data_IF_648393525909
#
_entry.id   IF_648393525909
#
_cell.length_a   1.000
_cell.length_b   1.000
_cell.length_c   1.000
_cell.angle_alpha   90.00
_cell.angle_beta   90.00
_cell.angle_gamma   90.00
#
_symmetry.space_group_name_H-M   'P 1'
#
loop_
_entity.id
_entity.type
_entity.pdbx_description
1 polymer ?
#
# COMPACT_ATOMS: atom_id res chain seq x y z
N UNK A 1 -24.67 -14.50 -13.92
CA UNK A 1 -23.50 -13.94 -14.67
C UNK A 1 -22.49 -13.90 -13.68
N UNK A 2 -21.45 -14.38 -13.42
CA UNK A 2 -20.45 -13.85 -12.40
C UNK A 2 -19.40 -13.00 -13.59
N UNK A 3 -18.77 -11.92 -12.91
CA UNK A 3 -17.56 -11.47 -13.42
C UNK A 3 -16.13 -11.92 -12.55
N UNK A 4 -15.48 -11.63 -13.55
CA UNK A 4 -14.12 -11.45 -12.73
C UNK A 4 -12.78 -10.72 -13.45
N UNK A 5 -11.75 -10.36 -12.49
CA UNK A 5 -10.74 -9.83 -13.25
C UNK A 5 -9.63 -10.94 -13.58
N UNK A 6 -9.21 -10.09 -15.28
CA UNK A 6 -8.69 -11.34 -16.11
C UNK A 6 -7.47 -10.64 -16.25
N UNK A 7 -6.02 -11.02 -15.90
CA UNK A 7 -5.18 -10.66 -17.00
C UNK A 7 -4.56 -10.81 -18.51
N UNK A 8 -4.31 -9.82 -18.84
CA UNK A 8 -4.05 -9.31 -20.09
C UNK A 8 -2.76 -8.86 -20.64
N UNK A 9 -2.55 -9.44 -21.45
CA UNK A 9 -0.86 -9.56 -22.17
C UNK A 9 -1.53 -8.32 -23.65
N UNK A 10 -1.09 -7.31 -24.01
CA UNK A 10 -1.08 -5.88 -24.98
C UNK A 10 -0.45 -6.90 -26.02
N UNK A 11 -1.30 -7.44 -26.93
CA UNK A 11 -0.63 -8.25 -28.41
C UNK A 11 0.64 -6.71 -29.21
N UNK A 12 0.25 -5.74 -29.17
CA UNK A 12 1.18 -4.58 -29.56
C UNK A 12 2.34 -4.49 -29.24
N UNK A 13 2.62 -4.25 -27.53
CA UNK A 13 3.86 -4.30 -26.96
C UNK A 13 4.28 -4.52 -26.33
N UNK A 14 3.51 -6.02 -25.38
CA UNK A 14 3.53 -6.92 -24.67
C UNK A 14 3.32 -6.78 -23.25
N UNK A 15 2.99 -5.38 -22.69
CA UNK A 15 2.73 -4.86 -21.80
C UNK A 15 1.79 -6.00 -20.78
N UNK A 16 1.93 -6.15 -19.80
CA UNK A 16 0.45 -6.94 -19.02
C UNK A 16 -0.60 -5.56 -18.68
N UNK A 17 -1.70 -5.93 -18.60
CA UNK A 17 -3.16 -4.96 -18.27
C UNK A 17 -4.07 -6.54 -17.50
N UNK A 18 -4.95 -5.38 -17.17
CA UNK A 18 -6.16 -6.25 -16.70
C UNK A 18 -7.86 -6.00 -17.19
N UNK A 19 -8.40 -6.91 -17.45
CA UNK A 19 -9.77 -6.41 -17.69
C UNK A 19 -10.42 -7.37 -17.08
N UNK A 20 -12.25 -7.05 -17.14
CA UNK A 20 -12.86 -7.99 -16.76
C UNK A 20 -13.64 -8.73 -17.43
N UNK A 21 -13.73 -9.71 -17.13
CA UNK A 21 -14.72 -11.31 -17.91
C UNK A 21 -15.71 -11.69 -17.42
N UNK A 22 -16.63 -12.05 -17.97
CA UNK A 22 -17.89 -12.93 -17.60
C UNK A 22 -17.44 -14.56 -17.48
N UNK A 23 -18.95 -15.48 -17.46
CA UNK A 23 -18.69 -17.20 -17.20
C UNK A 23 -17.92 -17.69 -18.47
N UNK A 24 -18.25 -17.00 -19.73
CA UNK A 24 -18.22 -17.55 -20.88
C UNK A 24 -16.49 -16.63 -21.08
N UNK A 25 -15.93 -15.89 -20.59
CA UNK A 25 -14.88 -15.08 -20.89
C UNK A 25 -14.63 -14.23 -21.73
N UNK A 26 -16.36 -13.55 -21.81
CA UNK A 26 -15.99 -13.01 -22.90
C UNK A 26 -16.11 -11.47 -21.92
N UNK A 27 -15.18 -10.36 -23.05
CA UNK A 27 -14.87 -9.35 -22.51
C UNK A 27 -15.69 -8.17 -22.02
N UNK A 28 -16.13 -7.74 -20.71
CA UNK A 28 -17.25 -6.20 -20.34
C UNK A 28 -16.18 -5.22 -20.91
N UNK A 29 -16.78 -4.67 -22.50
CA UNK A 29 -16.08 -3.83 -23.21
C UNK A 29 -16.11 -2.67 -22.72
N UNK A 30 -16.77 -2.10 -21.87
CA UNK A 30 -16.94 -0.49 -21.34
C UNK A 30 -15.41 -0.61 -19.96
N UNK A 31 -15.93 -1.60 -19.10
CA UNK A 31 -14.56 -1.81 -18.06
C UNK A 31 -13.57 -1.91 -18.24
N UNK A 32 -13.20 -2.72 -19.65
CA UNK A 32 -11.73 -2.56 -20.29
C UNK A 32 -11.78 -1.31 -20.81
N UNK A 33 -12.22 -0.85 -21.21
CA UNK A 33 -12.43 0.47 -22.13
C UNK A 33 -11.66 1.70 -20.23
N UNK A 34 -12.70 1.60 -19.38
CA UNK A 34 -11.90 2.32 -18.25
C UNK A 34 -10.91 1.75 -17.80
N UNK A 35 -10.40 0.53 -17.88
CA UNK A 35 -8.78 -0.11 -16.92
C UNK A 35 -7.91 0.56 -18.17
N UNK A 36 -7.97 0.46 -19.54
CA UNK A 36 -7.05 0.73 -20.20
C UNK A 36 -7.22 2.02 -20.19
N UNK A 37 -8.23 3.15 -20.08
CA UNK A 37 -7.64 4.30 -19.59
C UNK A 37 -7.10 5.12 -18.46
N UNK A 38 -7.27 3.91 -17.44
CA UNK A 38 -6.22 4.48 -16.24
C UNK A 38 -4.86 4.23 -16.33
N UNK A 39 -4.33 3.19 -17.31
CA UNK A 39 -3.00 2.84 -17.61
C UNK A 39 -2.34 3.75 -18.68
N UNK A 40 -3.55 4.01 -19.63
CA UNK A 40 -2.34 4.73 -20.36
C UNK A 40 -2.60 5.81 -20.19
N UNK A 41 -3.81 6.76 -19.97
CA UNK A 41 -4.23 7.98 -19.58
C UNK A 41 -3.85 8.60 -18.39
N UNK A 42 -4.04 8.19 -17.34
CA UNK A 42 -3.34 8.26 -15.86
C UNK A 42 -2.18 8.10 -15.25
N UNK A 43 -1.50 7.25 -16.04
CA UNK A 43 -0.68 6.27 -15.74
C UNK A 43 -0.53 5.25 -14.47
N UNK A 44 -1.36 4.91 -14.35
CA UNK A 44 -1.60 4.34 -12.90
C UNK A 44 -0.96 2.97 -13.53
N UNK A 45 -0.69 2.17 -12.31
CA UNK A 45 0.45 1.06 -12.10
C UNK A 45 -0.36 0.21 -12.58
N UNK A 46 0.04 -1.37 -13.40
CA UNK A 46 -0.86 -2.46 -13.17
C UNK A 46 -1.53 -3.13 -12.24
N UNK A 47 -0.12 -2.88 -10.72
CA UNK A 47 -1.29 -3.27 -9.75
C UNK A 47 -2.49 -2.50 -9.21
N UNK A 48 -2.58 -1.62 -9.86
CA UNK A 48 -3.68 -0.64 -9.36
C UNK A 48 -5.12 -1.00 -10.31
N UNK A 49 -4.43 -1.54 -11.70
CA UNK A 49 -5.33 -1.51 -12.58
C UNK A 49 -6.19 -3.36 -12.33
N UNK A 50 -5.22 -4.01 -11.93
CA UNK A 50 -5.81 -4.95 -11.14
C UNK A 50 -6.79 -4.93 -10.28
N UNK A 51 -6.20 -4.46 -8.75
CA UNK A 51 -7.50 -4.00 -8.06
C UNK A 51 -8.48 -2.87 -8.63
N UNK A 52 -8.90 -2.00 -9.02
CA UNK A 52 -10.51 -1.41 -10.26
C UNK A 52 -10.93 -3.13 -10.72
N UNK A 53 -10.01 -3.54 -11.58
CA UNK A 53 -10.49 -4.75 -12.03
C UNK A 53 -11.65 -5.49 -11.35
N UNK A 54 -10.64 -6.19 -9.96
CA UNK A 54 -11.56 -6.78 -9.28
C UNK A 54 -12.06 -6.05 -8.81
N UNK A 55 -12.43 -4.99 -8.06
CA UNK A 55 -13.73 -4.13 -7.86
C UNK A 55 -15.18 -4.28 -8.73
N UNK A 56 -14.65 -3.52 -9.86
CA UNK A 56 -15.76 -3.60 -11.26
C UNK A 56 -16.30 -5.16 -11.25
N UNK A 57 -15.26 -6.34 -11.29
CA UNK A 57 -16.52 -7.30 -11.17
C UNK A 57 -17.12 -8.00 -9.88
N UNK A 58 -16.73 -7.46 -8.75
CA UNK A 58 -17.76 -7.54 -7.82
C UNK A 58 -19.08 -6.35 -8.00
N UNK A 59 -19.02 -5.36 -8.88
CA UNK A 59 -20.24 -4.67 -9.05
C UNK A 59 -21.00 -5.02 -10.03
N UNK A 60 -20.50 -5.76 -11.50
CA UNK A 60 -20.79 -6.33 -12.32
C UNK A 60 -21.66 -7.30 -11.97
N UNK A 61 -21.15 -8.13 -11.42
CA UNK A 61 -22.00 -9.24 -10.71
C UNK A 61 -22.87 -8.93 -9.59
N UNK A 62 -23.08 -8.25 -9.21
CA UNK A 62 -23.89 -7.89 -8.20
C UNK A 62 -25.04 -7.36 -8.88
N UNK A 63 -24.56 -6.45 -10.20
CA UNK A 63 -25.27 -5.51 -10.96
C UNK A 63 -26.56 -7.09 -11.75
N UNK A 64 -25.66 -7.48 -12.60
CA UNK A 64 -26.43 -8.39 -13.18
C UNK A 64 -27.44 -9.34 -12.40
N UNK A 65 -26.83 -9.65 -11.18
CA UNK A 65 -27.62 -10.77 -10.20
C UNK A 65 -29.23 -9.78 -9.53
N UNK A 66 -28.93 -8.53 -9.59
CA UNK A 66 -30.17 -7.81 -9.48
C UNK A 66 -30.70 -6.94 -10.12
N UNK A 67 -30.53 -7.50 -11.39
CA UNK A 67 -30.77 -6.54 -12.21
C UNK A 67 -30.65 -4.68 -12.54
N UNK A 68 -29.79 -4.90 -11.41
CA UNK A 68 -29.61 -3.42 -11.38
C UNK A 68 -28.70 -2.43 -12.70
N UNK A 69 -28.85 -1.26 -12.85
CA UNK A 69 -28.32 -0.87 -14.07
C UNK A 69 -26.36 -0.34 -14.01
N UNK A 70 -25.94 -1.25 -14.88
CA UNK A 70 -24.50 -0.92 -14.30
C UNK A 70 -23.33 -0.38 -14.75
N UNK A 71 -24.16 0.84 -16.14
CA UNK A 71 -23.61 1.96 -16.33
C UNK A 71 -24.17 3.16 -15.56
N UNK A 72 -25.48 3.25 -15.10
CA UNK A 72 -25.92 4.39 -14.56
C UNK A 72 -26.60 4.13 -13.64
N UNK A 73 -26.30 3.53 -12.38
CA UNK A 73 -26.51 3.35 -10.76
C UNK A 73 -27.19 4.46 -10.59
N UNK A 74 -28.48 4.60 -9.82
CA UNK A 74 -28.83 5.88 -8.89
C UNK A 74 -28.08 5.31 -7.54
N UNK A 75 -28.59 6.38 -6.17
CA UNK A 75 -27.74 6.55 -4.90
C UNK A 75 -28.14 4.98 -4.41
N UNK A 76 -29.34 4.64 -4.41
CA UNK A 76 -30.16 3.62 -3.76
C UNK A 76 -29.97 2.26 -4.27
N UNK A 77 -29.04 1.98 -5.54
CA UNK A 77 -28.70 0.99 -6.02
C UNK A 77 -27.21 0.70 -5.67
N UNK A 78 -26.70 2.02 -5.92
CA UNK A 78 -25.13 2.07 -4.99
C UNK A 78 -25.16 1.91 -3.12
N UNK A 79 -26.33 2.03 -1.94
CA UNK A 79 -26.31 1.78 -1.18
C UNK A 79 -26.76 0.55 -1.00
N UNK A 80 -27.70 -0.14 -1.61
CA UNK A 80 -28.23 -1.51 -2.13
C UNK A 80 -26.51 -2.22 -1.78
N UNK A 81 -25.73 -1.95 -3.09
CA UNK A 81 -24.28 -2.79 -3.38
C UNK A 81 -23.70 -2.69 -1.58
N UNK A 82 -23.57 -1.54 -0.97
CA UNK A 82 -22.93 -1.38 -0.50
C UNK A 82 -23.06 -2.49 1.14
N UNK A 83 -24.39 -2.66 0.88
CA UNK A 83 -24.93 -3.27 2.39
C UNK A 83 -24.98 -4.55 1.55
N UNK A 84 -24.89 -5.14 -0.02
CA UNK A 84 -24.59 -6.44 -0.05
C UNK A 84 -22.89 -6.82 0.42
N UNK A 85 -22.12 -6.11 0.32
CA UNK A 85 -20.80 -5.85 0.47
C UNK A 85 -20.30 -6.06 1.66
N UNK A 86 -20.83 -5.51 2.31
CA UNK A 86 -20.79 -6.06 3.90
C UNK A 86 -21.14 -7.02 4.52
N UNK A 87 -22.44 -8.02 3.91
CA UNK A 87 -22.36 -9.17 4.14
C UNK A 87 -22.41 -10.37 3.51
N UNK A 88 -21.76 -10.11 2.49
CA UNK A 88 -21.13 -10.88 1.69
C UNK A 88 -19.31 -11.16 1.85
N UNK A 89 -19.21 -12.59 2.38
CA UNK A 89 -18.02 -12.56 2.66
C UNK A 89 -16.59 -12.50 1.56
N UNK A 90 -15.63 -11.86 1.68
CA UNK A 90 -14.85 -11.74 0.99
C UNK A 90 -13.98 -13.59 0.65
N UNK A 91 -14.55 -13.79 -0.74
CA UNK A 91 -13.60 -14.64 -1.12
C UNK A 91 -12.16 -14.51 -1.31
N UNK A 92 -11.61 -15.16 -0.50
CA UNK A 92 -9.90 -15.13 -1.03
C UNK A 92 -9.40 -15.75 -2.38
N UNK A 93 -9.31 -15.37 -3.35
CA UNK A 93 -8.74 -15.81 -4.73
C UNK A 93 -8.11 -17.10 -4.41
N UNK A 94 -8.79 -18.40 -4.36
CA UNK A 94 -8.38 -19.90 -4.56
C UNK A 94 -7.49 -19.99 -5.91
N UNK A 95 -6.44 -19.89 -6.13
CA UNK A 95 -5.56 -20.07 -7.24
C UNK A 95 -5.74 -21.09 -8.03
N UNK A 96 -7.04 -20.67 -9.38
CA UNK A 96 -6.54 -21.90 -10.62
C UNK A 96 -7.34 -23.23 -10.66
N UNK A 97 -7.22 -24.37 -9.59
CA UNK A 97 -7.39 -25.49 -9.80
C UNK A 97 -8.97 -25.88 -8.63
N UNK A 98 -9.23 -24.82 -7.98
CA UNK A 98 -10.12 -24.79 -6.96
C UNK A 98 -11.84 -24.19 -7.36
N UNK A 99 -11.85 -24.17 -8.70
CA UNK A 99 -12.88 -23.03 -9.40
C UNK A 99 -13.90 -24.04 -9.22
N UNK A 100 -13.68 -25.54 -10.41
CA UNK A 100 -15.14 -26.39 -10.36
C UNK A 100 -15.69 -26.62 -9.20
N UNK A 101 -15.55 -26.74 -8.08
CA UNK A 101 -15.17 -27.17 -6.60
C UNK A 101 -16.66 -26.17 -5.45
N UNK A 102 -16.58 -24.78 -6.13
CA UNK A 102 -17.12 -23.87 -5.56
C UNK A 102 -18.76 -23.12 -6.37
N UNK A 103 -19.01 -24.44 -7.23
CA UNK A 103 -20.30 -24.44 -7.59
C UNK A 103 -22.20 -24.76 -7.12
N UNK A 104 -21.15 -25.25 -5.50
CA UNK A 104 -22.33 -25.66 -4.47
C UNK A 104 -23.08 -24.48 -4.60
N UNK A 105 -24.68 -23.89 -4.23
CA UNK A 105 -25.17 -22.69 -4.27
C UNK A 105 -25.72 -23.10 -2.95
N UNK A 106 -25.12 -24.57 -1.69
CA UNK A 106 -25.74 -24.50 -0.17
C UNK A 106 -24.30 -24.74 0.50
N UNK A 107 -23.58 -24.00 -0.08
CA UNK A 107 -22.29 -23.55 0.88
C UNK A 107 -22.42 -22.18 1.25
N UNK A 108 -23.05 -21.62 1.82
CA UNK A 108 -22.47 -19.71 2.30
C UNK A 108 -21.50 -20.33 2.81
N UNK A 109 -20.73 -19.20 2.10
CA UNK A 109 -19.29 -19.35 2.38
C UNK A 109 -18.82 -18.56 3.67
N UNK A 110 -17.74 -19.21 4.44
CA UNK A 110 -17.71 -18.88 6.00
C UNK A 110 -16.52 -18.23 5.46
N UNK A 111 -16.57 -16.61 5.75
CA UNK A 111 -15.12 -15.90 5.57
C UNK A 111 -15.58 -14.44 6.44
N UNK A 112 -14.54 -13.69 6.95
CA UNK A 112 -14.81 -12.12 7.65
C UNK A 112 -15.45 -11.63 6.55
N UNK A 113 -16.67 -10.42 7.05
CA UNK A 113 -17.23 -9.20 6.58
C UNK A 113 -16.40 -8.51 6.15
N UNK A 114 -16.28 -7.76 4.94
CA UNK A 114 -15.43 -6.78 4.25
C UNK A 114 -15.43 -5.59 5.28
N UNK A 115 -14.21 -4.86 5.58
CA UNK A 115 -14.36 -3.64 6.68
C UNK A 115 -15.08 -2.18 5.74
N UNK A 116 -15.65 -1.40 6.70
CA UNK A 116 -16.00 -0.08 6.01
C UNK A 116 -15.15 0.67 5.07
N UNK A 117 -13.95 0.11 5.31
CA UNK A 117 -12.86 0.74 4.31
C UNK A 117 -12.64 0.24 3.17
N UNK A 118 -12.81 -1.36 3.31
CA UNK A 118 -12.53 -2.11 1.98
C UNK A 118 -13.93 -1.43 1.00
N UNK A 119 -15.29 -1.59 1.92
CA UNK A 119 -16.52 -1.22 1.38
C UNK A 119 -16.59 0.17 0.23
N UNK A 120 -15.84 1.15 1.17
CA UNK A 120 -16.15 2.93 1.08
C UNK A 120 -14.76 2.62 -0.41
N UNK A 121 -13.67 1.81 -0.32
CA UNK A 121 -12.75 1.79 -1.77
C UNK A 121 -13.50 0.96 -2.89
N UNK A 122 -14.36 0.11 -2.90
CA UNK A 122 -15.27 -0.57 -4.33
C UNK A 122 -15.59 0.04 -4.60
N UNK A 123 -16.92 0.98 -3.72
CA UNK A 123 -17.33 2.64 -3.81
C UNK A 123 -16.87 3.51 -4.84
N UNK A 124 -15.63 3.83 -4.58
CA UNK A 124 -14.89 4.94 -5.26
C UNK A 124 -14.73 4.44 -6.67
N UNK A 125 -14.22 3.05 -6.94
CA UNK A 125 -14.26 2.84 -8.27
C UNK A 125 -15.05 2.36 -9.27
N UNK A 126 -16.44 1.87 -8.51
CA UNK A 126 -17.43 2.10 -9.09
C UNK A 126 -18.27 3.79 -9.25
N UNK A 127 -17.84 4.16 -8.76
CA UNK A 127 -18.22 6.19 -8.88
C UNK A 127 -17.55 6.36 -10.48
N UNK A 128 -15.98 6.42 -9.93
CA UNK A 128 -15.27 6.79 -11.08
C UNK A 128 -15.34 6.09 -12.18
N UNK A 129 -16.06 4.33 -11.97
CA UNK A 129 -16.28 4.01 -13.51
C UNK A 129 -17.83 4.31 -14.07
N UNK A 130 -18.47 5.34 -13.63
CA UNK A 130 -19.72 5.72 -13.76
C UNK A 130 -19.52 7.16 -14.58
N UNK A 131 -18.38 7.89 -13.77
CA UNK A 131 -17.87 9.43 -14.55
C UNK A 131 -17.62 9.24 -15.30
N UNK A 132 -16.58 7.94 -15.52
CA UNK A 132 -15.94 7.61 -17.20
C UNK A 132 -16.49 7.72 -17.99
N UNK A 133 -17.56 7.06 -18.22
CA UNK A 133 -18.92 6.44 -18.55
C UNK A 133 -19.75 7.75 -19.03
N UNK A 134 -19.98 8.73 -17.85
CA UNK A 134 -20.40 10.02 -19.12
C UNK A 134 -19.49 10.57 -19.44
N UNK A 135 -18.48 10.46 -19.36
CA UNK A 135 -17.01 11.39 -19.92
C UNK A 135 -17.00 11.00 -21.75
N UNK A 136 -17.55 9.23 -21.88
CA UNK A 136 -17.88 9.04 -22.93
C UNK A 136 -19.25 8.63 -23.71
N UNK A 137 -19.93 9.30 -22.96
CA UNK A 137 -21.77 9.33 -23.38
C UNK A 137 -22.66 8.19 -23.63
N UNK A 138 -22.02 6.87 -22.45
CA UNK A 138 -22.22 5.77 -21.88
C UNK A 138 -23.49 5.80 -20.88
N UNK A 139 -22.73 6.84 -19.97
CA UNK A 139 -23.48 7.49 -18.85
C UNK A 139 -24.38 8.79 -19.13
N UNK A 140 -25.78 8.75 -18.44
CA UNK A 140 -25.80 10.63 -18.14
C UNK A 140 -25.14 11.44 -17.48
N UNK A 141 -25.05 12.25 -17.70
CA UNK A 141 -24.28 13.15 -17.04
C UNK A 141 -24.80 13.40 -16.01
N UNK A 142 -25.99 13.70 -15.46
CA UNK A 142 -27.12 13.63 -14.34
C UNK A 142 -27.26 12.53 -13.97
N UNK A 143 -26.57 11.65 -14.22
CA UNK A 143 -26.74 10.06 -12.85
C UNK A 143 -25.27 10.39 -12.61
N UNK A 144 -24.34 10.94 -13.18
CA UNK A 144 -22.81 10.09 -12.42
C UNK A 144 -22.92 11.71 -11.76
N UNK A 145 -23.53 13.19 -11.38
CA UNK A 145 -23.51 13.87 -10.60
C UNK A 145 -24.50 13.89 -9.50
N UNK A 146 -25.25 13.41 -9.82
CA UNK A 146 -26.04 12.39 -8.65
C UNK A 146 -25.36 11.90 -7.73
N UNK A 147 -24.42 11.28 -8.01
CA UNK A 147 -23.75 10.10 -6.70
C UNK A 147 -22.93 11.02 -5.93
N UNK A 148 -22.44 12.17 -6.22
CA UNK A 148 -21.72 12.84 -5.36
C UNK A 148 -22.45 14.25 -5.29
N UNK A 149 -22.13 15.39 -4.09
CA UNK A 149 -22.23 16.44 -3.68
C UNK A 149 -20.91 17.28 -3.58
N UNK A 150 -20.78 18.37 -3.52
CA UNK A 150 -20.08 19.55 -3.12
C UNK A 150 -19.98 19.96 -1.71
N UNK A 151 -18.93 19.70 -1.09
CA UNK A 151 -19.17 20.38 0.22
C UNK A 151 -18.17 21.33 0.50
N UNK A 152 -18.88 22.52 1.14
CA UNK A 152 -17.73 23.51 1.87
C UNK A 152 -16.88 22.50 3.34
N UNK A 153 -15.69 23.25 2.93
CA UNK A 153 -14.97 22.50 4.37
C UNK A 153 -15.25 23.70 5.44
N UNK A 154 -16.46 23.20 6.78
CA UNK A 154 -16.75 24.61 7.50
C UNK A 154 -15.28 24.76 8.39
N UNK A 155 -14.39 23.69 8.81
CA UNK A 155 -13.37 23.19 9.49
C UNK A 155 -12.37 22.53 9.14
N UNK A 156 -11.09 23.58 8.92
CA UNK A 156 -10.09 22.65 8.41
C UNK A 156 -8.58 22.84 9.64
N UNK A 157 -8.10 21.60 9.50
CA UNK A 157 -7.13 21.25 10.37
C UNK A 157 -6.64 22.51 11.09
N UNK A 158 -6.00 22.74 11.96
CA UNK A 158 -4.71 23.81 12.54
C UNK A 158 -3.73 24.28 11.25
N UNK A 159 -3.31 23.27 10.79
CA UNK A 159 -2.03 23.29 9.91
C UNK A 159 -2.35 23.47 8.42
N UNK A 160 -3.15 23.50 8.12
CA UNK A 160 -4.08 23.70 6.88
C UNK A 160 -3.67 24.89 6.29
N UNK A 161 -2.33 25.64 5.76
CA UNK A 161 -2.21 26.82 5.01
C UNK A 161 -2.87 27.01 3.56
N UNK A 162 -3.89 27.62 3.83
CA UNK A 162 -4.72 28.31 2.49
C UNK A 162 -3.91 29.17 1.85
N UNK A 163 -2.49 29.36 1.99
CA UNK A 163 -1.85 30.75 1.44
C UNK A 163 -2.47 31.63 0.76
N UNK A 164 -2.59 32.56 0.20
CA UNK A 164 -3.42 33.92 -0.66
C UNK A 164 -4.61 33.46 -1.09
N UNK A 165 -5.07 32.20 -0.89
CA UNK A 165 -7.00 31.83 -1.47
C UNK A 165 -7.89 32.39 0.16
N UNK A 166 -8.83 32.96 -0.93
CA UNK A 166 -9.85 33.77 0.57
C UNK A 166 -10.99 32.64 0.72
N UNK A 167 -11.43 31.81 -0.41
CA UNK A 167 -12.14 31.02 -0.24
C UNK A 167 -12.09 29.45 0.63
N UNK A 168 -13.46 29.16 0.89
CA UNK A 168 -13.52 27.48 1.77
C UNK A 168 -12.89 26.80 0.99
N UNK A 169 -12.41 26.04 1.28
CA UNK A 169 -11.57 25.10 0.10
C UNK A 169 -13.53 23.53 0.18
N UNK A 170 -14.06 23.75 -1.33
CA UNK A 170 -14.77 22.75 -1.56
C UNK A 170 -14.13 21.06 -1.80
N UNK A 171 -14.61 20.22 -1.28
CA UNK A 171 -14.65 18.99 -1.26
C UNK A 171 -15.83 18.39 -2.10
N UNK A 172 -15.27 17.43 -3.43
CA UNK A 172 -16.52 16.74 -3.73
C UNK A 172 -16.14 15.64 -2.84
N UNK A 173 -17.98 14.85 -2.30
CA UNK A 173 -18.33 13.83 -1.61
C UNK A 173 -19.43 13.21 -2.20
N UNK A 174 -19.26 11.74 -2.15
CA UNK A 174 -19.70 10.13 -2.76
C UNK A 174 -20.79 10.67 -1.73
N UNK A 175 -22.28 10.19 -2.23
CA UNK A 175 -23.66 10.53 -1.48
C UNK A 175 -23.80 9.10 -0.13
N UNK A 176 -23.20 8.18 -1.44
CA UNK A 176 -22.96 6.39 -0.62
C UNK A 176 -21.81 6.68 -0.17
N UNK A 177 -21.07 6.53 1.15
CA UNK A 177 -19.72 6.32 2.08
C UNK A 177 -20.07 5.56 3.07
N UNK A 178 -19.06 4.42 3.20
CA UNK A 178 -18.80 4.42 4.94
C UNK A 178 -17.98 5.02 5.50
N UNK A 179 -18.42 5.77 6.83
CA UNK A 179 -17.68 6.04 8.21
C UNK A 179 -16.41 4.84 8.36
N UNK A 180 -15.09 5.94 7.81
CA UNK A 180 -13.96 5.16 8.31
C UNK A 180 -13.67 5.60 9.93
N UNK A 181 -13.30 3.99 10.55
CA UNK A 181 -12.61 4.87 11.99
C UNK A 181 -11.14 4.11 11.76
N UNK A 182 -10.35 4.93 11.82
CA UNK A 182 -9.17 5.34 12.28
C UNK A 182 -8.43 4.50 13.35
N UNK A 183 -8.15 3.34 12.98
CA UNK A 183 -7.62 2.61 13.74
C UNK A 183 -5.73 2.97 13.47
N UNK A 184 -5.45 3.48 14.90
CA UNK A 184 -3.69 3.52 15.18
C UNK A 184 -3.32 2.77 13.90
N UNK A 185 -2.12 2.35 13.48
CA UNK A 185 -0.82 1.93 12.56
C UNK A 185 -0.82 0.60 13.60
N UNK A 186 -0.85 -0.46 13.49
CA UNK A 186 -0.59 -1.84 13.82
C UNK A 186 1.00 -1.17 14.39
N UNK A 187 1.98 -1.51 15.03
CA UNK A 187 3.17 -1.60 15.27
C UNK A 187 3.39 -3.02 15.83
N UNK A 188 4.87 -3.36 15.64
CA UNK A 188 5.86 -4.14 16.75
C UNK A 188 6.37 -3.04 18.09
N UNK A 189 6.56 -4.42 18.95
CA UNK A 189 7.90 -3.86 19.95
C UNK A 189 9.39 -4.33 19.52
N UNK A 190 10.62 -3.50 19.74
CA UNK A 190 11.39 -3.92 19.69
C UNK A 190 11.75 -5.42 20.16
N UNK A 191 11.41 -6.05 20.93
CA UNK A 191 11.30 -7.19 21.21
C UNK A 191 10.73 -8.42 20.62
N UNK A 192 9.47 -7.68 19.94
CA UNK A 192 8.93 -8.45 19.12
C UNK A 192 9.11 -8.31 17.74
N UNK A 193 10.36 -7.53 17.71
CA UNK A 193 10.83 -7.38 16.28
C UNK A 193 12.16 -8.42 16.47
N UNK A 194 13.00 -8.77 17.25
CA UNK A 194 13.94 -9.43 18.03
C UNK A 194 13.88 -10.96 17.71
N UNK A 195 12.37 -11.12 18.25
CA UNK A 195 12.10 -12.36 17.75
C UNK A 195 11.80 -12.70 17.01
N UNK A 196 11.16 -12.10 15.68
CA UNK A 196 10.85 -12.19 14.68
C UNK A 196 13.02 -12.78 13.76
N UNK A 197 13.52 -11.72 14.17
CA UNK A 197 14.92 -11.35 13.87
C UNK A 197 15.88 -12.94 14.13
N UNK A 198 15.19 -13.76 15.82
CA UNK A 198 15.76 -14.71 15.95
C UNK A 198 15.44 -16.09 15.58
N UNK A 199 14.12 -15.86 14.97
CA UNK A 199 13.48 -17.33 14.33
C UNK A 199 13.80 -17.00 12.93
N UNK A 200 14.19 -15.94 12.30
CA UNK A 200 14.74 -16.37 10.67
C UNK A 200 16.32 -17.48 10.79
N UNK A 201 16.14 -18.39 9.84
CA UNK A 201 16.99 -19.70 9.90
C UNK A 201 17.86 -19.26 9.13
N UNK A 202 18.13 -18.66 8.30
CA UNK A 202 19.42 -17.72 7.79
C UNK A 202 19.80 -16.07 7.55
N UNK A 203 21.05 -15.78 7.10
CA UNK A 203 20.72 -14.14 6.88
C UNK A 203 20.41 -13.63 6.62
N UNK A 204 19.96 -14.42 4.79
CA UNK A 204 18.73 -13.11 4.13
C UNK A 204 17.99 -12.61 4.94
N UNK A 205 17.11 -13.61 5.25
CA UNK A 205 15.64 -13.84 5.75
C UNK A 205 15.82 -12.41 7.46
N UNK A 206 16.98 -12.86 7.97
CA UNK A 206 16.80 -11.91 8.95
C UNK A 206 17.55 -10.13 8.36
N UNK A 207 18.46 -10.38 7.80
CA UNK A 207 18.42 -9.27 7.13
C UNK A 207 17.10 -8.53 6.81
N UNK A 208 16.48 -9.12 5.75
CA UNK A 208 15.05 -8.46 5.28
C UNK A 208 14.47 -7.72 6.69
N UNK A 209 14.03 -8.67 7.61
CA UNK A 209 13.19 -8.18 8.59
C UNK A 209 13.88 -6.78 9.44
N UNK A 210 15.29 -6.80 9.53
CA UNK A 210 16.08 -5.94 10.48
C UNK A 210 16.32 -4.32 9.11
N UNK A 211 16.30 -4.88 7.71
CA UNK A 211 16.19 -3.66 6.82
C UNK A 211 15.22 -2.91 6.91
N UNK A 212 14.17 -3.76 6.86
CA UNK A 212 12.93 -3.27 6.86
C UNK A 212 12.54 -1.95 8.32
N UNK A 213 12.74 -2.60 9.53
CA UNK A 213 12.94 -2.24 10.79
C UNK A 213 13.36 -0.85 10.70
N UNK A 214 14.86 -1.13 10.80
CA UNK A 214 16.00 -0.21 10.60
C UNK A 214 16.40 0.92 9.71
N UNK A 215 15.34 0.97 8.92
CA UNK A 215 15.27 1.80 7.13
C UNK A 215 13.72 2.03 6.59
N UNK A 216 12.58 1.36 8.13
CA UNK A 216 11.55 1.64 7.18
C UNK A 216 11.04 2.15 5.83
N UNK A 217 11.86 1.78 5.02
CA UNK A 217 11.68 0.95 3.82
C UNK A 217 10.45 0.17 3.33
N UNK A 218 9.54 0.57 2.20
CA UNK A 218 8.07 -0.23 1.86
C UNK A 218 9.01 -1.47 1.26
N UNK A 219 8.29 -2.33 1.57
CA UNK A 219 8.38 -4.11 1.40
C UNK A 219 9.11 -4.04 -0.27
N UNK A 220 8.47 -3.07 -1.11
CA UNK A 220 8.32 -3.33 -2.92
C UNK A 220 9.64 -2.57 -2.95
N UNK A 221 10.34 -1.03 -2.22
CA UNK A 221 11.12 -0.70 -2.33
C UNK A 221 12.40 -1.29 -2.09
N UNK A 222 12.46 -2.31 -0.64
CA UNK A 222 13.37 -3.24 -0.63
C UNK A 222 13.43 -3.98 -1.14
N UNK A 223 12.67 -4.81 -2.06
CA UNK A 223 13.04 -5.68 -3.00
C UNK A 223 13.59 -5.61 -4.71
N UNK A 224 13.04 -4.19 -4.26
CA UNK A 224 13.70 -3.14 -5.58
C UNK A 224 15.12 -2.75 -5.49
N UNK A 225 15.47 -2.54 -4.30
CA UNK A 225 16.88 -2.58 -4.84
C UNK A 225 17.93 -2.81 -5.44
N UNK A 226 19.20 -2.47 -5.72
CA UNK A 226 19.90 -2.85 -6.69
C UNK A 226 20.92 -2.72 -5.75
N UNK A 227 22.76 -4.28 -6.28
CA UNK A 227 23.97 -3.86 -5.03
C UNK A 227 24.28 -2.24 -5.54
N UNK A 228 24.28 -1.71 -6.59
CA UNK A 228 24.58 -0.17 -6.99
C UNK A 228 24.32 0.67 -6.24
N UNK A 229 22.65 0.72 -5.61
CA UNK A 229 21.94 1.65 -4.50
C UNK A 229 22.73 1.34 -3.13
N UNK A 230 23.59 0.49 -2.79
CA UNK A 230 24.06 0.46 -1.10
C UNK A 230 25.29 1.04 -1.21
N UNK A 231 25.84 1.88 0.03
CA UNK A 231 26.93 2.64 -0.05
C UNK A 231 27.29 2.12 1.24
N UNK A 232 27.34 1.11 1.60
CA UNK A 232 27.87 0.59 3.05
C UNK A 232 29.39 1.06 3.46
N UNK A 233 29.66 2.38 3.03
CA UNK A 233 31.13 2.33 3.02
C UNK A 233 30.82 4.18 3.66
N UNK A 234 32.27 4.82 4.35
CA UNK A 234 32.26 5.89 5.16
C UNK A 234 32.09 6.92 3.81
N UNK A 235 32.70 6.59 3.11
CA UNK A 235 32.33 7.59 1.39
C UNK A 235 32.90 7.16 0.41
N UNK A 236 31.29 7.26 -0.38
CA UNK A 236 31.46 6.70 -1.84
C UNK A 236 31.66 7.65 -2.83
N UNK A 237 32.43 8.75 -2.10
CA UNK A 237 32.58 9.99 -3.57
C UNK A 237 33.56 9.95 -4.26
N UNK A 238 34.16 8.45 -4.86
CA UNK A 238 34.99 7.84 -5.45
C UNK A 238 33.63 7.20 -6.84
N UNK A 239 32.49 6.80 -6.08
CA UNK A 239 31.16 6.55 -6.86
C UNK A 239 30.71 7.56 -7.65
N UNK A 240 31.00 9.14 -7.18
CA UNK A 240 30.35 9.82 -7.56
C UNK A 240 29.06 10.77 -6.34
N UNK A 241 29.01 10.08 -5.04
CA UNK A 241 28.25 10.30 -4.49
C UNK A 241 28.72 10.95 -3.28
N UNK A 242 27.68 12.12 -3.34
CA UNK A 242 28.47 13.32 -2.17
C UNK A 242 27.69 12.97 -0.86
N UNK A 243 26.83 12.15 -0.32
CA UNK A 243 26.43 11.22 0.73
C UNK A 243 27.68 10.52 1.07
N UNK A 244 27.92 11.17 2.81
CA UNK A 244 29.19 10.74 3.67
C UNK A 244 27.99 9.02 4.79
N UNK A 245 28.76 8.59 5.20
CA UNK A 245 28.39 7.24 5.60
C UNK A 245 27.51 6.66 5.34
N UNK A 246 27.22 5.20 5.93
CA UNK A 246 26.63 4.23 4.71
C UNK A 246 24.85 4.45 4.70
N UNK A 247 24.70 3.99 3.77
CA UNK A 247 23.42 4.76 3.16
C UNK A 247 22.87 3.84 2.28
N UNK A 248 21.76 3.70 1.98
CA UNK A 248 20.57 3.31 0.72
C UNK A 248 20.64 4.61 -0.26
N UNK A 249 20.36 4.16 -1.56
CA UNK A 249 19.40 5.10 -2.56
C UNK A 249 18.24 4.49 -2.99
N UNK A 250 17.08 4.85 -2.38
CA UNK A 250 16.34 4.45 -2.70
C UNK A 250 15.25 5.44 -3.93
N UNK A 251 15.36 4.27 -5.05
CA UNK A 251 15.06 4.44 -6.71
C UNK A 251 13.79 4.11 -7.13
N UNK A 252 12.79 4.75 -7.85
CA UNK A 252 11.98 4.02 -8.05
C UNK A 252 12.20 4.28 -9.57
N UNK A 253 12.17 2.46 -10.25
CA UNK A 253 12.31 1.62 -11.32
C UNK A 253 11.02 1.23 -11.53
N UNK A 254 10.61 1.39 -12.91
CA UNK A 254 9.84 0.46 -13.40
C UNK A 254 10.12 -0.95 -14.55
N UNK A 255 9.32 -1.56 -14.67
CA UNK A 255 9.57 -3.23 -15.51
C UNK A 255 10.39 -3.66 -14.11
N UNK A 256 10.51 -4.04 -12.74
CA UNK A 256 11.29 -4.88 -12.42
C UNK A 256 11.30 -6.65 -12.20
N UNK A 257 11.53 -7.03 -12.76
CA UNK A 257 11.14 -8.37 -13.33
C UNK A 257 10.57 -8.71 -12.27
N UNK A 258 10.58 -8.98 -10.89
CA UNK A 258 10.00 -9.08 -9.32
C UNK A 258 8.87 -8.78 -8.87
N UNK A 259 8.12 -7.77 -10.02
CA UNK A 259 7.30 -6.84 -9.77
C UNK A 259 7.10 -5.88 -8.50
N UNK A 260 8.47 -5.62 -7.95
CA UNK A 260 8.60 -4.57 -7.30
C UNK A 260 8.39 -3.44 -8.06
N UNK A 261 7.82 -2.81 -7.34
CA UNK A 261 7.61 -0.84 -7.80
C UNK A 261 7.33 -0.16 -6.23
N UNK A 262 8.34 1.03 -6.79
CA UNK A 262 8.59 1.56 -5.18
C UNK A 262 7.13 3.02 -5.77
N UNK A 263 6.45 2.89 -4.92
CA UNK A 263 5.10 4.51 -4.72
C UNK A 263 5.51 5.22 -4.40
N UNK A 264 6.69 5.66 -4.20
CA UNK A 264 7.72 7.28 -4.28
C UNK A 264 7.98 7.82 -5.64
N UNK A 265 7.76 8.92 -5.88
CA UNK A 265 8.16 8.88 -7.26
C UNK A 265 9.44 9.77 -7.43
N UNK A 266 9.53 10.51 -6.01
CA UNK A 266 11.00 11.24 -5.58
C UNK A 266 11.96 10.59 -5.21
N UNK A 267 13.33 10.59 -5.75
CA UNK A 267 14.70 9.62 -5.01
C UNK A 267 14.66 9.91 -3.60
N UNK A 268 14.94 8.96 -2.64
CA UNK A 268 15.50 9.65 -1.73
C UNK A 268 16.92 9.02 -1.03
N UNK A 269 17.38 9.08 0.26
CA UNK A 269 18.86 8.60 0.59
C UNK A 269 18.32 8.17 2.13
N UNK A 270 18.45 7.28 2.60
CA UNK A 270 18.45 6.64 4.02
C UNK A 270 19.67 5.54 5.03
N UNK A 271 19.81 6.77 6.11
CA UNK A 271 20.75 6.52 6.26
C UNK A 271 21.11 4.97 7.36
N UNK A 272 22.08 4.10 6.92
CA UNK A 272 21.90 2.57 7.64
C UNK A 272 22.77 3.10 8.91
N UNK A 273 22.39 1.69 9.84
CA UNK A 273 23.19 1.93 11.06
C UNK A 273 24.16 0.29 10.54
N UNK A 274 25.54 0.52 11.82
CA UNK A 274 27.02 -0.50 11.61
C UNK A 274 26.03 -1.81 11.73
N UNK A 275 25.30 -1.90 12.46
CA UNK A 275 24.60 -3.30 12.59
C UNK A 275 23.92 -3.95 11.33
N UNK A 276 23.12 -3.10 11.00
CA UNK A 276 22.30 -3.34 9.50
C UNK A 276 23.69 -3.94 8.32
N UNK A 277 24.62 -2.68 8.47
CA UNK A 277 26.11 -2.99 7.58
C UNK A 277 26.27 -5.04 7.58
N UNK A 278 26.84 -5.43 9.02
CA UNK A 278 26.97 -6.20 9.30
C UNK A 278 26.17 -7.12 8.70
N UNK A 279 24.86 -7.48 9.03
CA UNK A 279 23.53 -7.82 8.73
C UNK A 279 24.13 -8.40 6.73
N UNK A 280 24.03 -7.25 6.63
CA UNK A 280 23.83 -6.89 4.89
C UNK A 280 25.46 -7.80 4.62
N UNK A 281 26.23 -8.19 5.34
CA UNK A 281 27.71 -8.45 4.92
C UNK A 281 27.58 -10.41 5.53
N UNK A 282 26.59 -10.19 6.21
CA UNK A 282 26.54 -12.19 6.55
C UNK A 282 25.65 -12.61 5.57
N UNK A 283 24.38 -11.41 4.63
CA UNK A 283 23.69 -12.24 3.71
C UNK A 283 24.45 -12.19 2.57
N UNK A 284 25.06 -10.99 2.50
CA UNK A 284 26.22 -11.47 1.07
C UNK A 284 26.91 -12.55 0.64
N UNK A 285 27.87 -12.99 2.18
CA UNK A 285 28.50 -14.36 2.54
C UNK A 285 27.92 -15.51 2.03
N UNK A 286 26.34 -15.92 2.38
CA UNK A 286 25.64 -16.33 1.80
C UNK A 286 25.34 -16.35 0.09
N UNK A 287 24.95 -15.17 -0.25
CA UNK A 287 24.83 -14.80 -1.40
C UNK A 287 25.21 -14.96 -2.68
N UNK A 288 26.47 -14.93 -2.13
CA UNK A 288 28.23 -15.11 -3.03
C UNK A 288 28.31 -16.50 -2.99
N UNK A 289 27.60 -17.35 -2.14
CA UNK A 289 28.16 -18.71 -2.65
C UNK A 289 27.00 -19.31 -3.34
N UNK A 290 26.08 -18.53 -3.81
CA UNK A 290 25.16 -19.22 -5.12
C UNK A 290 25.55 -18.46 -5.91
N UNK A 291 26.22 -19.70 -7.44
CA UNK A 291 26.94 -19.06 -8.74
C UNK A 291 25.86 -18.22 -9.38
N UNK A 292 24.14 -18.82 -9.63
CA UNK A 292 23.50 -17.76 -10.23
C UNK A 292 23.07 -16.19 -9.40
N UNK A 293 23.39 -16.02 -8.44
CA UNK A 293 23.30 -14.83 -8.39
C UNK A 293 24.12 -13.98 -8.70
N UNK A 294 25.18 -14.41 -9.03
CA UNK A 294 26.31 -13.62 -9.49
C UNK A 294 25.68 -12.50 -11.19
N UNK A 295 24.94 -13.22 -11.81
CA UNK A 295 24.39 -12.89 -12.84
C UNK A 295 23.56 -11.44 -12.54
N UNK A 296 22.81 -11.56 -11.29
CA UNK A 296 21.48 -10.59 -10.59
C UNK A 296 22.23 -9.34 -9.97
N UNK A 297 21.74 -8.50 -10.64
CA UNK A 297 22.43 -7.04 -9.75
C UNK A 297 21.28 -6.24 -8.78
N UNK A 298 20.24 -7.03 -8.43
CA UNK A 298 19.22 -7.19 -7.28
C UNK A 298 19.84 -7.58 -5.95
N UNK A 299 19.62 -6.38 -5.32
CA UNK A 299 20.19 -7.12 -3.47
C UNK A 299 19.28 -8.57 -2.60
N UNK A 300 18.18 -8.48 -3.29
CA UNK A 300 17.79 -9.54 -2.56
C UNK A 300 17.05 -10.86 -3.50
N UNK A 301 17.85 -11.80 -3.83
CA UNK A 301 18.30 -12.97 -4.47
C UNK A 301 17.00 -14.39 -3.96
N UNK A 302 16.84 -15.19 -4.54
CA UNK A 302 16.80 -16.53 -3.98
C UNK A 302 18.03 -17.33 -3.96
N UNK A 303 18.14 -17.47 -2.58
CA UNK A 303 19.75 -18.30 -2.11
C UNK A 303 19.54 -19.69 -2.13
N UNK A 304 18.35 -20.12 -1.33
CA UNK A 304 17.63 -21.28 -1.14
C UNK A 304 16.76 -22.19 -2.10
N UNK A 305 15.58 -21.81 -2.73
CA UNK A 305 15.01 -22.52 -3.70
C UNK A 305 15.13 -22.23 -4.75
N UNK A 306 14.70 -23.17 -5.82
CA UNK A 306 14.88 -23.17 -7.27
C UNK A 306 13.84 -22.19 -7.98
N UNK A 307 14.08 -20.80 -8.75
CA UNK A 307 14.94 -20.96 -9.49
C UNK A 307 15.93 -19.84 -8.70
N UNK A 308 17.39 -20.47 -8.42
CA UNK A 308 18.39 -20.24 -7.85
C UNK A 308 18.84 -18.67 -8.25
N UNK A 309 19.22 -17.55 -8.20
CA UNK A 309 19.80 -16.18 -8.17
C UNK A 309 18.59 -14.77 -8.69
N UNK A 310 17.40 -15.81 -8.99
CA UNK A 310 16.00 -14.71 -9.60
C UNK A 310 16.01 -13.77 -7.97
N UNK A 311 15.72 -13.00 -8.21
CA UNK A 311 15.22 -11.04 -7.53
C UNK A 311 13.80 -11.74 -6.73
N UNK A 312 14.04 -11.71 -5.71
CA UNK A 312 12.91 -12.16 -4.58
C UNK A 312 11.83 -10.99 -4.80
N UNK A 313 10.92 -11.61 -4.80
CA UNK A 313 9.81 -10.59 -4.76
C UNK A 313 8.86 -10.35 -4.06
N UNK A 314 8.12 -9.44 -3.67
CA UNK A 314 7.39 -8.98 -2.55
C UNK A 314 6.32 -9.68 -2.15
N UNK A 315 5.73 -10.99 -2.87
CA UNK A 315 5.11 -11.35 -2.47
C UNK A 315 6.00 -12.97 -1.58
N UNK A 316 6.97 -13.69 -2.34
CA UNK A 316 7.95 -14.23 -1.60
C UNK A 316 8.26 -13.67 -0.18
N UNK A 317 8.35 -12.54 -0.09
CA UNK A 317 8.53 -11.84 1.53
C UNK A 317 7.65 -11.50 2.45
N UNK A 318 6.01 -11.38 1.86
CA UNK A 318 4.82 -11.56 2.22
C UNK A 318 4.81 -13.01 3.28
N UNK A 319 5.08 -14.20 2.32
CA UNK A 319 4.96 -15.43 2.51
C UNK A 319 5.92 -15.55 3.92
N UNK A 320 7.31 -15.06 3.81
CA UNK A 320 8.80 -15.39 4.48
C UNK A 320 7.79 -14.35 6.01
N UNK A 321 7.27 -13.25 6.20
CA UNK A 321 6.59 -13.26 6.95
C UNK A 321 5.02 -13.64 7.72
N UNK A 322 4.42 -14.31 7.54
CA UNK A 322 3.30 -15.36 7.61
C UNK A 322 3.88 -16.56 7.93
N UNK A 323 5.09 -17.16 7.50
CA UNK A 323 5.70 -18.68 8.13
C UNK A 323 6.60 -17.77 9.61
N UNK A 324 6.97 -16.32 9.81
CA UNK A 324 7.37 -16.00 10.73
C UNK A 324 6.39 -15.29 12.27
N UNK A 325 5.74 -14.72 11.34
CA UNK A 325 4.56 -15.04 12.33
C UNK A 325 3.89 -16.07 13.19
N UNK A 326 3.67 -17.33 12.11
CA UNK A 326 3.29 -18.68 12.59
C UNK A 326 4.27 -18.96 13.78
N UNK A 327 5.99 -18.74 13.44
CA UNK A 327 6.83 -19.19 14.65
C UNK A 327 7.12 -18.45 15.80
N UNK A 328 6.67 -17.46 16.08
CA UNK A 328 6.73 -16.77 16.88
C UNK A 328 5.42 -16.40 17.99
N UNK A 329 4.36 -16.75 17.06
CA UNK A 329 2.74 -17.12 17.99
C UNK A 329 2.68 -15.43 17.58
N UNK A 330 2.98 -14.48 17.05
CA UNK A 330 1.98 -13.26 17.04
C UNK A 330 2.64 -12.90 15.25
N UNK A 331 1.28 -11.82 15.15
CA UNK A 331 1.07 -11.23 14.19
C UNK A 331 1.84 -10.70 13.50
N UNK A 332 3.09 -10.86 12.54
CA UNK A 332 3.58 -9.52 11.75
C UNK A 332 3.52 -9.68 10.31
N UNK A 333 3.98 -8.73 9.75
CA UNK A 333 3.83 -8.12 8.56
C UNK A 333 5.04 -7.21 8.44
N UNK A 334 5.03 -7.46 6.57
CA UNK A 334 6.41 -5.70 6.91
C UNK A 334 6.59 -4.74 6.95
N UNK A 335 4.45 -3.82 6.60
CA UNK A 335 4.32 -2.93 6.71
C UNK A 335 4.28 -2.34 8.44
N UNK A 336 3.50 -3.48 9.13
CA UNK A 336 3.71 -3.13 10.74
C UNK A 336 5.15 -2.80 11.03
N UNK A 337 6.75 -3.24 10.83
CA UNK A 337 7.98 -2.62 10.80
C UNK A 337 8.05 -1.26 10.79
N UNK A 338 7.55 -0.89 9.23
CA UNK A 338 7.66 -0.16 8.64
C UNK A 338 7.35 1.61 9.76
N UNK A 339 6.08 0.67 9.65
CA UNK A 339 5.29 1.36 11.43
C UNK A 339 5.81 1.71 12.66
N UNK A 340 6.36 0.49 13.44
CA UNK A 340 6.98 1.13 14.16
C UNK A 340 8.48 1.84 13.94
N UNK A 341 9.46 1.96 13.01
CA UNK A 341 10.31 2.63 12.13
C UNK A 341 9.37 3.89 12.62
N UNK A 342 8.66 4.33 11.89
CA UNK A 342 8.36 5.58 11.89
C UNK A 342 7.79 6.21 13.30
N UNK A 343 7.37 5.27 14.04
CA UNK A 343 6.61 5.77 15.40
C UNK A 343 7.67 6.35 16.25
N UNK A 344 8.56 4.67 16.38
CA UNK A 344 9.67 5.14 16.73
C UNK A 344 10.41 6.71 16.88
N UNK A 345 10.65 7.08 14.94
CA UNK A 345 11.62 8.16 14.49
C UNK A 345 10.47 9.08 15.27
N UNK A 346 9.80 9.46 14.82
CA UNK A 346 8.58 10.31 15.57
C UNK A 346 8.54 10.79 17.50
N UNK A 347 8.94 10.01 17.88
CA UNK A 347 9.13 10.05 19.16
C UNK A 347 10.32 10.73 19.75
N UNK A 348 11.61 10.02 19.10
CA UNK A 348 12.84 10.74 19.60
C UNK A 348 12.84 12.07 18.90
N UNK A 349 12.89 12.11 17.76
CA UNK A 349 12.69 13.79 16.74
C UNK A 349 11.48 14.44 16.83
N UNK A 350 10.58 14.31 17.36
CA UNK A 350 9.53 15.06 17.22
C UNK A 350 9.12 16.04 16.77
N UNK A 351 10.16 15.97 14.88
CA UNK A 351 10.06 16.32 13.49
C UNK A 351 9.08 15.42 12.74
N UNK A 352 7.85 15.87 12.11
CA UNK A 352 7.19 15.23 11.41
C UNK A 352 8.14 15.30 9.84
N UNK A 353 8.33 16.33 9.57
CA UNK A 353 9.36 16.86 8.00
C UNK A 353 10.31 16.01 8.09
N UNK A 354 11.08 15.45 9.22
CA UNK A 354 11.96 14.55 8.88
C UNK A 354 11.70 13.16 9.28
N UNK A 355 10.45 12.83 9.80
CA UNK A 355 9.75 11.82 9.77
C UNK A 355 8.81 11.29 8.17
N UNK A 356 8.43 12.46 7.41
CA UNK A 356 8.02 12.13 6.44
C UNK A 356 9.17 12.20 5.29
N UNK A 357 10.26 12.55 5.47
CA UNK A 357 11.82 12.52 4.18
C UNK A 357 12.20 11.51 3.84
N UNK A 358 12.37 10.92 5.58
CA UNK A 358 12.74 9.28 5.97
C UNK A 358 12.16 8.34 4.91
N UNK A 359 10.31 8.34 5.32
CA UNK A 359 9.51 7.79 4.76
C UNK A 359 9.46 7.74 3.35
N UNK A 360 9.58 9.10 2.82
CA UNK A 360 8.94 9.26 1.54
C UNK A 360 7.82 9.47 1.24
N UNK A 361 7.33 10.12 2.27
CA UNK A 361 5.79 10.85 2.13
C UNK A 361 5.55 11.63 1.20
N UNK A 362 4.56 11.25 0.15
CA UNK A 362 4.34 12.81 -0.28
C UNK A 362 3.46 13.79 0.12
N UNK A 363 2.59 13.48 1.11
CA UNK A 363 2.18 14.30 2.17
C UNK A 363 2.33 13.99 3.28
N UNK A 364 2.51 15.22 4.34
CA UNK A 364 2.75 15.85 5.94
C UNK A 364 1.52 14.86 6.43
N UNK A 365 0.06 14.54 6.09
CA UNK A 365 -0.78 13.97 6.69
C UNK A 365 -1.00 13.01 6.76
N UNK A 366 0.47 11.93 5.62
CA UNK A 366 0.69 10.20 6.05
C UNK A 366 1.48 10.15 7.19
N UNK A 367 2.10 11.21 7.29
CA UNK A 367 3.02 11.55 8.82
C UNK A 367 2.37 11.98 9.80
N UNK A 368 1.37 12.69 9.84
CA UNK A 368 0.14 13.00 11.06
C UNK A 368 -0.11 11.16 12.12
N UNK A 369 -0.53 10.44 11.30
CA UNK A 369 -0.47 9.13 11.73
C UNK A 369 0.30 8.81 12.93
N UNK A 370 1.72 9.05 13.14
CA UNK A 370 2.74 8.78 13.87
C UNK A 370 3.06 9.88 14.97
N UNK A 371 2.30 10.75 14.83
CA UNK A 371 2.78 11.83 15.44
C UNK A 371 1.33 12.04 16.73
N UNK A 372 1.50 10.83 17.15
CA UNK A 372 0.49 10.65 18.55
C UNK A 372 0.88 11.42 19.26
N UNK A 373 0.14 11.70 19.78
CA UNK A 373 0.90 12.34 21.33
C UNK A 373 0.49 11.10 22.75
N UNK A 374 1.66 10.24 23.22
CA UNK A 374 1.98 9.25 24.03
C UNK A 374 1.11 9.88 25.31
N UNK A 375 0.66 8.96 26.66
CA UNK A 375 -0.51 9.74 27.72
C UNK A 375 0.62 9.90 28.80
N UNK A 376 1.67 9.61 28.70
CA UNK A 376 2.91 10.44 29.27
C UNK A 376 3.74 11.52 28.74
N UNK A 377 3.76 11.78 27.42
CA UNK A 377 3.79 12.94 26.99
C UNK A 377 3.05 13.99 27.27
N UNK A 378 1.55 13.60 27.47
CA UNK A 378 0.25 14.94 27.35
C UNK A 378 0.33 14.57 29.23
N UNK A 379 0.60 13.51 30.17
CA UNK A 379 0.71 13.73 31.74
C UNK A 379 1.87 14.81 31.56
N UNK A 380 3.63 15.21 30.99
CA UNK A 380 4.66 16.20 31.56
C UNK A 380 4.29 17.33 30.82
N UNK A 381 3.06 17.05 29.83
CA UNK A 381 2.79 18.52 28.91
C UNK A 381 1.90 19.23 30.34
N UNK A 382 1.04 18.49 30.82
CA UNK A 382 0.01 18.89 31.96
C UNK A 382 0.78 19.43 33.19
N UNK A 383 1.61 18.30 33.80
CA UNK A 383 2.60 18.99 34.37
C UNK A 383 3.53 20.15 34.70
N UNK A 384 4.16 19.99 33.48
CA UNK A 384 4.73 21.36 33.05
C UNK A 384 4.17 22.72 32.91
N UNK A 385 2.93 22.64 32.42
CA UNK A 385 1.97 23.80 32.39
C UNK A 385 1.89 24.32 34.18
N UNK A 386 1.31 23.09 35.17
CA UNK A 386 0.94 23.15 36.02
C UNK A 386 2.19 24.17 37.04
N UNK A 387 3.35 23.86 36.78
CA UNK A 387 4.10 24.23 37.00
C UNK A 387 5.19 24.97 36.44
N UNK A 388 4.08 25.87 35.38
CA UNK A 388 4.91 27.25 35.12
C UNK A 388 4.35 28.36 35.70
N UNK A 389 5.63 29.27 35.81
CA UNK A 389 5.15 30.52 36.87
C UNK A 389 3.68 30.88 36.53
N UNK A 390 3.24 32.07 37.01
CA UNK A 390 2.13 32.69 37.11
C UNK A 390 2.59 33.93 36.22
N UNK A 391 2.10 33.85 34.88
CA UNK A 391 2.63 34.90 34.23
C UNK A 391 1.98 36.45 34.84
N UNK A 392 3.29 36.90 35.34
CA UNK A 392 2.99 38.38 36.48
C UNK A 392 1.85 39.03 36.30
N UNK A 393 1.22 39.12 37.28
CA UNK A 393 0.86 40.73 37.89
C UNK A 393 2.08 41.42 37.98
N UNK A 394 2.18 41.80 36.75
CA UNK A 394 3.29 43.04 36.44
C UNK A 394 2.08 44.46 35.83
N UNK A 395 0.96 45.23 36.63
CA UNK A 395 1.24 46.61 36.25
C UNK A 395 0.56 47.65 37.34
#
# INVERSE_FOLDING_TARGET
MEFWAQETVSPVDGRLGWTVVDDGYVEHTRAAEYLRALVDGSGCSVGTARTYAGRLALWLTWAASTGADDDGPDVDALAAFARWLERTPSRKHRRGRDRRRAADPTVVPIGPARSPSTVDGILTVVVEFVRFGASRGWTEAGVAAGLSFREELRFLPARYDRGERTGRPVVERRRVRRRRVDKPPMTLTSDEVGDLADACSNARDRFIVEALYGTGLRLAELCGLRLSDLHFIPSAAHLGCKVTGAHVHVLRREGNENGALAKSVYPRVVPVTRDLVRLHDAYRFERDAVAEAAASDYLLVNCYHSPLGRALSPASVEELFARLSTRVGHRARPHMLRHSFASEVALVTKDPALVKELLGHASIVSTDVYMHARWDDMRAAIDAHAHAPARGADR
#
